data_IF_279465937419
#
_entry.id   IF_279465937419
#
_cell.length_a   1.000
_cell.length_b   1.000
_cell.length_c   1.000
_cell.angle_alpha   90.00
_cell.angle_beta   90.00
_cell.angle_gamma   90.00
#
_symmetry.space_group_name_H-M   'P 1'
#
loop_
_entity.id
_entity.type
_entity.pdbx_description
1 polymer ?
#
# COMPACT_ATOMS: atom_id res chain seq x y z
N UNK A 1 -6.36 -11.26 -3.11
CA UNK A 1 -7.64 -10.70 -3.52
C UNK A 1 -7.65 -11.06 -5.02
N UNK A 2 -9.20 -10.40 -5.94
CA UNK A 2 -8.83 -10.58 -7.07
C UNK A 2 -9.05 -9.56 -7.58
N UNK A 3 -8.55 -8.85 -8.62
CA UNK A 3 -8.12 -7.56 -9.64
C UNK A 3 -9.26 -6.42 -8.93
N UNK A 4 -10.41 -6.90 -8.98
CA UNK A 4 -11.85 -6.09 -8.61
C UNK A 4 -11.20 -5.70 -7.13
N UNK A 5 -10.96 -6.57 -5.96
CA UNK A 5 -10.85 -5.81 -4.73
C UNK A 5 -9.91 -5.61 -4.79
N UNK A 6 -8.67 -5.05 -5.40
CA UNK A 6 -7.30 -4.81 -5.44
C UNK A 6 -7.62 -3.40 -5.76
N UNK A 7 -8.76 -3.14 -6.48
CA UNK A 7 -9.33 -1.84 -7.07
C UNK A 7 -9.81 -0.84 -6.07
N UNK A 8 -10.79 -1.72 -5.83
CA UNK A 8 -11.62 -1.42 -4.36
C UNK A 8 -11.38 -0.84 -3.38
N UNK A 9 -9.86 -2.10 -3.09
CA UNK A 9 -9.19 -1.18 -1.83
C UNK A 9 -8.58 0.39 -2.75
N UNK A 10 -7.64 0.05 -3.48
CA UNK A 10 -7.08 1.41 -3.58
C UNK A 10 -7.73 2.40 -4.14
N UNK A 11 -9.19 1.95 -4.43
CA UNK A 11 -9.99 3.50 -4.51
C UNK A 11 -10.20 4.26 -3.22
N UNK A 12 -11.10 3.34 -2.48
CA UNK A 12 -11.39 3.78 -0.73
C UNK A 12 -9.76 4.14 -0.26
N UNK A 13 -8.79 3.17 -0.17
CA UNK A 13 -7.35 4.16 0.66
C UNK A 13 -7.03 5.17 -0.23
N UNK A 14 -7.45 5.77 -1.14
CA UNK A 14 -7.29 7.08 -1.92
C UNK A 14 -7.76 7.94 -1.32
N UNK A 15 -9.43 8.20 -0.92
CA UNK A 15 -10.44 8.54 -0.66
C UNK A 15 -10.04 8.75 0.88
N UNK A 16 -9.82 7.70 1.37
CA UNK A 16 -9.28 7.66 2.94
C UNK A 16 -8.43 8.45 3.23
N UNK A 17 -6.94 8.17 2.61
CA UNK A 17 -5.62 8.72 3.09
C UNK A 17 -5.84 10.01 2.88
N UNK A 18 -7.24 10.61 1.13
CA UNK A 18 -7.18 12.22 1.35
C UNK A 18 -7.76 12.73 2.56
N UNK A 19 -8.36 12.29 3.26
CA UNK A 19 -8.77 12.84 4.19
C UNK A 19 -8.16 12.65 5.84
N UNK A 20 -6.99 12.00 5.71
CA UNK A 20 -5.97 11.78 6.65
C UNK A 20 -5.00 12.91 6.15
N UNK A 21 -4.75 12.99 5.14
CA UNK A 21 -3.68 14.37 4.79
C UNK A 21 -4.84 15.84 5.11
N UNK A 22 -5.47 15.91 4.62
CA UNK A 22 -6.48 17.18 4.25
C UNK A 22 -7.84 17.04 4.91
N UNK A 23 -8.20 16.75 5.41
CA UNK A 23 -9.06 16.58 6.60
C UNK A 23 -10.15 17.52 6.58
N UNK A 24 -10.11 19.00 6.23
CA UNK A 24 -11.45 19.99 6.42
C UNK A 24 -12.61 19.20 5.17
N UNK A 25 -12.34 18.00 4.34
CA UNK A 25 -13.79 18.19 3.32
C UNK A 25 -14.34 18.98 2.37
N UNK A 26 -12.89 19.90 2.45
CA UNK A 26 -13.31 21.16 1.27
C UNK A 26 -12.74 20.98 -0.15
N UNK A 27 -12.88 22.00 -0.97
CA UNK A 27 -11.95 21.52 -2.91
C UNK A 27 -10.62 21.05 -2.35
N UNK A 28 -9.42 21.52 -1.49
CA UNK A 28 -8.35 20.70 -1.18
C UNK A 28 -8.66 19.19 -0.63
N UNK A 29 -8.89 18.84 0.18
CA UNK A 29 -9.40 17.61 0.43
C UNK A 29 -9.90 16.75 -0.23
N UNK A 30 -10.66 17.29 -1.97
CA UNK A 30 -10.81 16.80 -3.10
C UNK A 30 -9.74 16.41 -4.18
N UNK A 31 -8.98 17.74 -3.97
CA UNK A 31 -7.70 17.98 -5.00
C UNK A 31 -6.94 16.62 -4.30
N UNK A 32 -6.78 16.97 -3.28
CA UNK A 32 -5.30 15.85 -2.85
C UNK A 32 -5.87 14.19 -3.00
N UNK A 33 -7.24 13.89 -2.89
CA UNK A 33 -8.15 12.69 -3.19
C UNK A 33 -7.83 12.22 -4.87
N UNK A 34 -7.89 13.19 -5.52
CA UNK A 34 -7.78 13.00 -6.86
C UNK A 34 -6.22 12.51 -7.35
N UNK A 35 -5.41 13.71 -6.64
CA UNK A 35 -4.00 13.53 -6.70
C UNK A 35 -3.56 11.74 -6.55
N UNK A 36 -4.06 11.47 -5.41
CA UNK A 36 -3.97 10.13 -4.76
C UNK A 36 -4.37 8.96 -5.16
N UNK A 37 -5.86 9.07 -5.81
CA UNK A 37 -6.12 8.01 -6.83
C UNK A 37 -5.49 7.29 -8.27
N UNK A 38 -5.07 8.57 -8.83
CA UNK A 38 -4.36 7.69 -9.67
C UNK A 38 -2.76 7.05 -9.52
N UNK A 39 -2.14 7.36 -8.46
CA UNK A 39 -1.02 6.05 -8.17
C UNK A 39 -1.18 5.55 -7.43
N UNK A 40 -1.93 5.79 -6.55
CA UNK A 40 -2.81 4.53 -5.61
C UNK A 40 -3.25 3.08 -6.46
N UNK A 41 -4.27 3.46 -7.45
CA UNK A 41 -4.82 2.56 -8.43
C UNK A 41 -3.89 2.05 -9.34
N UNK A 42 -3.13 2.82 -9.98
CA UNK A 42 -1.74 2.57 -11.01
C UNK A 42 -0.82 1.16 -10.28
N UNK A 43 -0.45 1.51 -8.58
CA UNK A 43 0.28 0.59 -7.86
C UNK A 43 -0.29 -0.60 -7.54
N UNK A 44 -1.51 -0.63 -7.23
CA UNK A 44 -1.86 -1.40 -6.54
C UNK A 44 -2.67 -2.64 -8.39
N UNK A 45 -2.39 -2.53 -9.49
CA UNK A 45 -2.76 -3.01 -10.38
C UNK A 45 -1.20 -3.68 -10.92
N UNK A 46 -0.14 -2.64 -10.54
CA UNK A 46 1.32 -3.24 -10.98
C UNK A 46 1.55 -4.47 -10.69
N UNK A 47 1.64 -5.41 -9.70
CA UNK A 47 2.11 -6.60 -9.71
C UNK A 47 1.29 -7.28 -10.08
N UNK A 48 -0.21 -7.41 -10.56
CA UNK A 48 -0.62 -8.05 -11.64
C UNK A 48 -0.40 -8.32 -13.13
N UNK A 49 0.20 -7.55 -13.28
CA UNK A 49 0.81 -7.63 -14.82
C UNK A 49 1.79 -8.26 -15.00
N UNK A 50 2.23 -9.16 -13.85
CA UNK A 50 2.58 -11.05 -13.83
C UNK A 50 1.84 -11.81 -14.43
N UNK A 51 0.89 -10.92 -14.67
CA UNK A 51 -0.33 -12.25 -15.45
C UNK A 51 -0.11 -12.68 -16.83
N UNK A 52 0.50 -11.20 -16.84
CA UNK A 52 0.91 -11.06 -18.45
C UNK A 52 2.46 -11.46 -18.88
N UNK A 53 2.71 -11.77 -18.19
CA UNK A 53 4.51 -12.54 -17.92
C UNK A 53 5.49 -12.74 -16.98
N UNK A 54 5.95 -13.78 -16.73
CA UNK A 54 6.82 -14.28 -15.51
C UNK A 54 5.65 -15.35 -14.79
N UNK A 55 6.08 -14.99 -13.27
CA UNK A 55 5.34 -16.11 -12.74
C UNK A 55 4.12 -15.29 -11.57
N UNK A 56 3.49 -15.60 -11.62
CA UNK A 56 2.00 -14.75 -11.02
C UNK A 56 2.66 -15.11 -9.49
N UNK A 57 2.22 -14.20 -8.93
CA UNK A 57 2.40 -14.38 -7.40
C UNK A 57 4.24 -14.03 -7.08
N UNK A 58 5.11 -14.02 -7.68
CA UNK A 58 6.11 -13.79 -7.53
C UNK A 58 7.12 -12.94 -8.12
N UNK A 59 6.63 -12.76 -9.27
CA UNK A 59 8.03 -11.96 -10.36
C UNK A 59 7.79 -10.32 -10.09
N UNK A 60 6.42 -9.91 -9.78
CA UNK A 60 5.85 -8.91 -9.50
C UNK A 60 5.51 -8.12 -8.65
N UNK A 61 5.70 -9.27 -7.12
CA UNK A 61 4.65 -9.60 -5.96
C UNK A 61 6.21 -9.84 -4.62
N UNK A 62 6.90 -9.20 -4.82
CA UNK A 62 7.79 -9.29 -3.73
C UNK A 62 9.21 -8.01 -3.50
N UNK A 63 9.35 -7.91 -2.52
CA UNK A 63 10.19 -7.27 -1.42
C UNK A 63 11.37 -6.22 -2.02
N UNK A 64 11.85 -7.00 -3.23
CA UNK A 64 12.83 -6.09 -4.15
C UNK A 64 12.03 -5.08 -5.43
N UNK A 65 11.20 -5.45 -5.86
CA UNK A 65 10.18 -4.90 -6.59
C UNK A 65 9.59 -3.27 -6.15
N UNK A 66 9.01 -3.58 -4.35
CA UNK A 66 8.53 -2.77 -3.63
C UNK A 66 9.95 -1.95 -3.35
N UNK A 67 10.28 -2.64 -3.06
CA UNK A 67 11.97 -1.30 -2.71
C UNK A 67 12.47 -0.55 -4.09
N UNK A 68 12.29 -1.31 -4.66
CA UNK A 68 12.59 -0.34 -6.20
C UNK A 68 11.39 1.07 -6.25
N UNK A 69 10.08 0.30 -6.12
CA UNK A 69 8.71 1.37 -6.39
C UNK A 69 8.83 2.34 -5.42
N UNK A 70 9.87 2.06 -4.08
CA UNK A 70 9.96 3.06 -3.10
C UNK A 70 11.03 4.16 -3.39
N UNK A 71 11.85 3.08 -3.71
CA UNK A 71 13.27 4.35 -4.08
C UNK A 71 13.14 5.44 -5.04
N UNK A 72 12.19 4.78 -6.34
CA UNK A 72 12.11 5.55 -7.50
C UNK A 72 11.40 7.05 -7.06
N UNK A 73 10.47 7.54 -6.28
CA UNK A 73 9.78 9.04 -5.71
C UNK A 73 11.15 10.00 -5.38
N UNK A 74 11.83 8.66 -4.38
CA UNK A 74 13.27 9.61 -3.64
C UNK A 74 14.01 9.74 -4.28
N UNK A 75 14.67 9.26 -5.54
CA UNK A 75 15.70 9.17 -6.72
C UNK A 75 15.18 10.70 -7.48
N UNK A 76 14.08 10.38 -8.23
CA UNK A 76 13.49 10.81 -9.45
C UNK A 76 12.67 11.94 -9.00
N UNK A 77 11.90 12.26 -7.86
CA UNK A 77 11.07 13.39 -7.46
C UNK A 77 9.87 13.35 -7.68
N UNK A 78 9.35 11.72 -8.69
CA UNK A 78 7.45 12.30 -9.45
C UNK A 78 7.39 10.42 -8.92
N UNK A 79 6.12 9.79 -9.35
CA UNK A 79 5.57 8.74 -8.96
C UNK A 79 4.94 8.47 -6.97
N UNK A 80 5.08 9.83 -6.52
CA UNK A 80 4.87 9.57 -5.53
C UNK A 80 3.67 8.80 -4.94
N UNK A 81 3.56 8.01 -4.07
CA UNK A 81 2.35 7.06 -3.31
C UNK A 81 2.42 5.71 -4.19
N UNK A 82 3.11 5.32 -5.62
CA UNK A 82 2.96 4.84 -6.24
C UNK A 82 3.01 3.52 -5.29
N UNK A 83 4.28 3.30 -4.65
CA UNK A 83 4.58 2.57 -3.54
C UNK A 83 3.67 2.01 -2.55
N UNK A 84 2.53 2.69 -1.78
CA UNK A 84 1.82 2.79 -1.41
C UNK A 84 -0.06 1.92 -2.01
N UNK A 85 0.28 2.33 -3.34
CA UNK A 85 -0.97 1.00 -4.17
C UNK A 85 -0.34 -0.48 -4.23
N UNK A 86 1.32 -0.26 -4.42
CA UNK A 86 1.60 -1.70 -4.56
C UNK A 86 1.92 -2.80 -3.37
N UNK A 87 2.05 -1.50 -1.82
CA UNK A 87 2.37 -2.28 -0.63
C UNK A 87 0.51 -2.63 -0.41
N UNK A 88 -0.24 -1.77 -0.53
CA UNK A 88 -1.81 -2.54 -0.21
C UNK A 88 -1.80 -3.98 -1.48
N UNK A 89 -1.64 -3.93 -2.22
CA UNK A 89 -1.80 -5.47 -2.93
C UNK A 89 -1.35 -6.20 -2.12
N UNK A 90 0.10 -6.03 -2.07
CA UNK A 90 0.69 -7.11 -1.50
C UNK A 90 0.36 -7.63 0.03
N UNK A 91 -0.21 -6.31 0.78
CA UNK A 91 -0.92 -6.97 1.83
C UNK A 91 -2.20 -7.46 1.67
N UNK A 92 -3.03 -6.94 1.04
CA UNK A 92 -4.27 -7.63 0.73
C UNK A 92 -4.00 -9.19 0.43
N UNK A 93 -2.84 -9.39 -0.53
CA UNK A 93 -2.46 -10.85 -1.37
C UNK A 93 -2.00 -11.59 0.53
N UNK A 94 -1.01 -11.29 0.89
CA UNK A 94 -0.92 -11.92 2.24
C UNK A 94 -1.87 -12.26 3.49
N UNK A 95 -2.99 -11.26 3.77
CA UNK A 95 -4.11 -11.29 4.43
C UNK A 95 -4.91 -11.51 4.00
N UNK A 96 -5.37 -10.58 3.02
CA UNK A 96 -6.95 -11.40 2.40
C UNK A 96 -7.42 -12.53 1.61
N UNK A 97 -6.21 -13.03 1.37
CA UNK A 97 -6.23 -14.48 0.33
C UNK A 97 -6.04 -15.75 1.36
N UNK A 98 -6.11 -16.82 1.03
CA UNK A 98 -6.05 -18.30 1.33
C UNK A 98 -4.45 -18.45 0.83
N UNK A 99 -3.74 -17.69 -0.20
CA UNK A 99 -2.35 -17.93 -0.36
C UNK A 99 -1.79 -16.75 -0.25
N UNK A 100 -0.68 -16.83 -0.76
CA UNK A 100 0.57 -15.93 -0.26
C UNK A 100 1.33 -15.31 -1.42
N UNK A 101 2.18 -14.68 -0.55
CA UNK A 101 3.55 -14.00 -2.16
C UNK A 101 4.65 -14.70 -1.70
N UNK A 102 5.11 -14.59 -2.88
CA UNK A 102 6.77 -15.11 -2.64
C UNK A 102 7.35 -13.60 -2.43
N UNK A 103 7.44 -13.06 -1.18
CA UNK A 103 8.01 -12.10 -0.63
C UNK A 103 9.80 -12.10 -1.03
N UNK A 104 10.57 -13.29 -1.26
CA UNK A 104 11.86 -12.88 -1.31
C UNK A 104 12.47 -13.70 -2.96
N UNK A 105 11.51 -13.32 -3.57
CA UNK A 105 11.64 -13.69 -5.25
C UNK A 105 12.57 -12.67 -5.35
N UNK A 106 13.56 -13.29 -6.20
CA UNK A 106 14.06 -14.46 -7.34
C UNK A 106 15.45 -15.32 -6.07
N UNK A 107 15.18 -14.75 -4.68
CA UNK A 107 15.96 -15.94 -4.66
C UNK A 107 15.69 -16.91 -3.10
N UNK A 108 13.95 -16.62 -3.18
CA UNK A 108 13.33 -17.84 -2.81
C UNK A 108 11.76 -18.30 -3.58
N UNK A 109 11.14 -19.15 -3.56
CA UNK A 109 10.16 -18.99 -4.26
C UNK A 109 8.90 -19.31 -3.84
N UNK A 110 9.15 -19.61 -2.06
CA UNK A 110 8.66 -20.12 -1.25
C UNK A 110 7.24 -18.73 -0.58
N UNK A 111 6.22 -19.16 -0.74
CA UNK A 111 4.84 -17.69 -0.26
C UNK A 111 4.71 -17.97 1.08
N UNK A 112 4.80 -16.68 1.09
CA UNK A 112 4.30 -16.23 3.03
C UNK A 112 2.46 -15.46 2.77
N UNK A 113 2.00 -16.12 3.48
CA UNK A 113 -0.01 -15.57 3.86
C UNK A 113 -0.20 -16.00 4.98
N UNK A 114 -0.96 -15.33 5.62
CA UNK A 114 -1.76 -15.31 7.11
C UNK A 114 -2.81 -16.79 6.76
N UNK A 115 -2.87 -17.29 7.94
CA UNK A 115 -4.07 -18.17 7.64
C UNK A 115 -5.84 -17.75 7.56
N UNK A 116 -6.17 -16.16 7.69
CA UNK A 116 -7.41 -15.51 8.30
C UNK A 116 -7.70 -14.84 6.76
N UNK A 117 -7.23 -15.39 5.70
CA UNK A 117 -8.25 -14.85 4.89
C UNK A 117 -8.79 -15.65 3.63
N UNK A 118 -9.66 -15.27 2.55
CA UNK A 118 -10.80 -16.06 1.76
C UNK A 118 -10.58 -16.22 0.56
N UNK A 119 -11.15 -17.21 0.54
CA UNK A 119 -10.79 -17.11 -1.16
C UNK A 119 -11.94 -16.03 -2.14
N UNK A 120 -11.60 -15.52 -3.12
CA UNK A 120 -11.74 -14.72 -3.75
C UNK A 120 -13.25 -14.73 -4.77
N UNK A 121 -14.10 -16.34 -4.21
CA UNK A 121 -15.26 -16.49 -4.47
C UNK A 121 -16.10 -16.29 -3.54
N UNK A 122 -15.59 -16.24 -2.18
CA UNK A 122 -16.58 -15.87 -1.27
C UNK A 122 -17.17 -14.63 -1.39
N UNK A 123 -18.58 -14.93 -0.83
CA UNK A 123 -19.38 -13.86 -0.57
C UNK A 123 -18.61 -12.50 0.44
N UNK A 124 -18.25 -13.06 1.58
CA UNK A 124 -17.28 -11.99 2.55
C UNK A 124 -15.65 -11.49 1.63
N UNK A 125 -15.69 -11.45 0.82
CA UNK A 125 -14.54 -10.76 -0.22
C UNK A 125 -14.64 -9.93 -0.44
N UNK A 126 -15.29 -8.63 -0.52
CA UNK A 126 -14.97 -7.43 -0.33
C UNK A 126 -16.03 -6.92 0.82
N UNK A 127 -16.43 -7.49 1.35
CA UNK A 127 -16.21 -6.87 3.25
C UNK A 127 -14.93 -7.05 3.62
N UNK A 128 -14.21 -8.00 3.61
CA UNK A 128 -12.84 -8.93 4.19
C UNK A 128 -12.27 -7.18 3.67
N UNK A 129 -12.44 -7.21 2.59
CA UNK A 129 -11.72 -5.96 1.32
C UNK A 129 -11.49 -4.75 1.69
N UNK A 130 -12.22 -4.18 2.43
CA UNK A 130 -13.46 -2.97 2.90
C UNK A 130 -11.98 -3.14 4.87
N UNK A 131 -12.47 -4.28 5.49
CA UNK A 131 -12.18 -4.03 7.03
C UNK A 131 -10.65 -3.60 6.88
N UNK A 132 -9.78 -4.51 5.59
CA UNK A 132 -8.74 -4.45 5.58
C UNK A 132 -8.31 -3.17 5.17
N UNK A 133 -8.82 -1.85 4.35
CA UNK A 133 -8.65 -0.81 3.69
C UNK A 133 -8.65 -0.26 5.31
N UNK A 134 -9.64 -0.06 6.07
CA UNK A 134 -10.39 0.38 7.51
C UNK A 134 -9.16 0.20 8.36
N UNK A 135 -8.39 -0.79 8.70
CA UNK A 135 -7.01 -1.06 9.29
C UNK A 135 -5.82 -0.30 8.53
N UNK A 136 -5.77 -0.25 6.93
CA UNK A 136 -4.53 0.44 6.65
C UNK A 136 -4.78 1.81 6.92
N UNK A 137 -5.74 2.51 6.53
CA UNK A 137 -6.44 3.91 6.51
C UNK A 137 -5.87 4.40 8.02
N UNK A 138 -6.34 3.04 9.24
CA UNK A 138 -5.87 3.49 10.55
C UNK A 138 -4.01 3.46 10.97
N UNK A 139 -3.69 2.09 10.03
CA UNK A 139 -1.89 2.55 10.06
C UNK A 139 -1.30 3.37 9.47
N UNK A 140 -2.23 4.20 8.32
CA UNK A 140 -1.36 5.39 7.45
C UNK A 140 -1.76 6.59 8.43
N UNK A 141 -2.49 6.71 9.42
CA UNK A 141 -2.80 8.06 9.71
C UNK A 141 -1.76 8.24 10.98
N UNK A 142 -2.08 6.81 11.60
CA UNK A 142 -0.65 6.51 12.92
C UNK A 142 0.86 6.87 12.14
N UNK A 143 0.98 6.61 10.81
CA UNK A 143 1.95 6.92 10.40
C UNK A 143 2.31 8.56 10.23
N UNK A 144 1.23 8.88 9.55
CA UNK A 144 1.36 10.22 9.23
C UNK A 144 0.86 11.19 10.37
N UNK A 145 0.62 11.14 11.37
CA UNK A 145 0.21 11.83 13.02
C UNK A 145 1.06 11.55 13.54
N UNK A 146 1.79 10.59 13.84
CA UNK A 146 2.48 10.31 15.23
C UNK A 146 4.21 9.85 14.63
N UNK A 147 4.66 9.45 13.29
CA UNK A 147 6.20 9.02 12.77
C UNK A 147 6.63 9.65 12.17
N UNK A 148 5.80 10.15 10.55
CA UNK A 148 6.57 10.65 9.64
C UNK A 148 4.89 11.61 9.05
N UNK A 149 5.44 13.14 8.47
CA UNK A 149 4.58 13.54 7.68
C UNK A 149 4.90 13.09 6.13
N UNK A 150 3.81 12.49 5.47
CA UNK A 150 3.88 11.19 4.50
C UNK A 150 3.79 12.88 2.98
N UNK A 151 3.62 13.62 3.21
CA UNK A 151 3.19 14.70 2.14
C UNK A 151 4.57 15.21 2.21
N UNK A 152 5.96 15.29 2.87
CA UNK A 152 7.04 15.91 2.85
C UNK A 152 8.15 15.11 3.23
N UNK A 153 7.99 13.80 3.52
CA UNK A 153 8.83 12.45 3.93
C UNK A 153 9.59 13.26 5.65
N UNK A 154 9.10 13.74 6.01
CA UNK A 154 9.50 14.54 7.12
C UNK A 154 9.63 13.95 9.04
N UNK A 155 10.06 13.20 9.32
CA UNK A 155 9.75 12.89 11.20
C UNK A 155 9.30 13.89 11.39
N UNK A 156 8.14 13.27 11.91
CA UNK A 156 7.39 14.20 13.64
C UNK A 156 8.06 14.46 14.61
N UNK A 157 7.93 15.79 15.16
CA UNK A 157 9.06 15.98 15.82
C UNK A 157 9.33 15.30 17.23
N UNK A 158 8.44 14.64 17.50
CA UNK A 158 9.02 13.60 19.41
C UNK A 158 9.59 12.56 18.24
N UNK A 159 9.90 12.13 17.24
CA UNK A 159 10.90 11.14 16.26
C UNK A 159 12.12 12.20 15.93
N UNK A 160 11.95 12.97 15.69
CA UNK A 160 12.99 13.80 15.45
C UNK A 160 14.06 13.89 16.18
N UNK A 161 13.03 14.40 17.51
CA UNK A 161 14.48 14.66 18.94
C UNK A 161 14.71 13.28 19.37
N UNK A 162 13.93 12.14 19.58
CA UNK A 162 14.22 10.87 19.56
C UNK A 162 15.39 10.44 19.23
N UNK A 163 15.22 10.36 17.60
CA UNK A 163 16.26 9.93 16.71
C UNK A 163 17.73 11.20 16.99
N UNK A 164 17.75 12.39 17.32
CA UNK A 164 18.95 13.13 17.24
C UNK A 164 19.56 12.92 18.80
N UNK A 165 18.80 11.90 19.44
CA UNK A 165 19.37 11.65 20.89
C UNK A 165 20.54 10.50 21.01
N UNK A 166 20.42 9.74 19.27
CA UNK A 166 21.12 8.26 19.95
C UNK A 166 22.53 8.65 19.52
N UNK A 167 23.39 7.92 20.20
CA UNK A 167 25.01 8.14 20.05
C UNK A 167 25.25 7.55 18.50
N UNK A 168 26.15 8.63 17.67
CA UNK A 168 26.37 8.79 15.75
C UNK A 168 27.74 7.42 16.24
#
# INVERSE_FOLDING_TARGET
MNKKGHVLNAILLAIGLGYVLQPSGDLETFRTIAELFVPLVLGALFPDVDTAFGKHRKTLHNLLVLGVILAYPIYFGNLQFVWIGVATHYLLDVVGSKRGIALFYPLSSTEYGLPVGVPTSSKWADTLTVVITLLELAALAAVQYFLVDLNTGTPREAVATALAGLPV
#
